data_IF_673578562597
#
_entry.id   IF_673578562597
#
_cell.length_a   1.000
_cell.length_b   1.000
_cell.length_c   1.000
_cell.angle_alpha   90.00
_cell.angle_beta   90.00
_cell.angle_gamma   90.00
#
_symmetry.space_group_name_H-M   'P 1'
#
loop_
_entity.id
_entity.type
_entity.pdbx_description
1 polymer ?
#
# COMPACT_ATOMS: atom_id res chain seq x y z
N UNK A 1 -17.11 7.60 11.14
CA UNK A 1 -17.15 7.49 12.74
C UNK A 1 -16.25 8.61 13.67
N UNK A 2 -16.49 9.18 14.72
CA UNK A 2 -15.65 10.25 14.60
C UNK A 2 -15.86 9.81 16.56
N UNK A 3 -14.23 10.41 17.30
CA UNK A 3 -14.01 10.36 18.56
C UNK A 3 -13.25 11.14 18.57
N UNK A 4 -13.21 11.94 19.71
CA UNK A 4 -12.84 13.44 20.24
C UNK A 4 -11.99 13.97 21.50
N UNK A 5 -11.76 13.95 21.71
CA UNK A 5 -10.83 14.78 23.34
C UNK A 5 -10.33 14.01 24.27
N UNK A 6 -9.31 14.18 24.89
CA UNK A 6 -9.18 15.48 25.84
C UNK A 6 -7.84 15.79 26.10
N UNK A 7 -7.02 16.99 26.59
CA UNK A 7 -5.48 17.34 26.75
C UNK A 7 -5.27 18.43 27.92
N UNK A 8 -4.01 18.08 28.25
CA UNK A 8 -3.15 18.63 29.32
C UNK A 8 -1.51 18.53 29.38
N UNK A 9 -0.97 18.74 29.66
CA UNK A 9 -0.51 20.59 29.73
C UNK A 9 0.99 20.71 30.26
N UNK A 10 1.55 21.98 29.99
CA UNK A 10 3.36 22.11 30.06
C UNK A 10 3.81 21.61 31.39
N UNK A 11 4.71 21.66 31.73
CA UNK A 11 6.73 21.55 31.23
C UNK A 11 7.48 20.65 31.74
N UNK A 12 8.38 20.40 32.01
CA UNK A 12 9.63 21.43 31.69
C UNK A 12 10.86 20.66 31.13
N UNK A 13 12.07 21.72 31.08
CA UNK A 13 13.69 21.30 31.06
C UNK A 13 14.59 20.03 31.39
N UNK A 14 15.52 19.91 30.36
CA UNK A 14 16.53 19.08 30.88
C UNK A 14 16.53 17.40 30.76
N UNK A 15 17.40 16.83 30.37
CA UNK A 15 19.10 16.96 29.61
C UNK A 15 19.87 16.28 28.55
N UNK A 16 21.40 16.31 28.22
CA UNK A 16 21.35 16.12 26.90
C UNK A 16 22.10 14.96 26.91
N UNK A 17 21.78 14.20 25.73
CA UNK A 17 23.04 13.50 25.32
C UNK A 17 21.91 13.14 23.40
N UNK A 18 22.84 13.34 22.02
CA UNK A 18 24.27 13.70 22.32
C UNK A 18 24.86 12.61 20.67
N UNK A 19 23.90 12.73 19.86
CA UNK A 19 24.05 12.32 18.23
C UNK A 19 24.26 13.46 17.59
N UNK A 20 24.92 13.12 16.60
CA UNK A 20 25.10 14.86 15.66
C UNK A 20 23.74 14.58 14.21
N UNK A 21 22.90 15.79 14.21
CA UNK A 21 22.44 16.12 12.96
C UNK A 21 22.99 15.85 11.95
N UNK A 22 22.51 15.80 10.79
CA UNK A 22 22.93 15.93 9.17
C UNK A 22 22.31 17.69 8.87
N UNK A 23 22.81 18.31 8.51
CA UNK A 23 22.84 19.39 8.64
C UNK A 23 21.72 20.03 7.58
N UNK A 24 20.18 19.96 7.77
CA UNK A 24 19.60 19.87 7.06
C UNK A 24 19.05 21.69 5.89
N UNK A 25 18.96 21.63 4.46
CA UNK A 25 19.25 22.23 3.50
C UNK A 25 17.63 22.45 3.20
N UNK A 26 17.36 23.90 3.04
CA UNK A 26 15.52 24.53 3.27
C UNK A 26 15.38 23.87 2.28
N UNK A 27 13.94 23.39 2.02
CA UNK A 27 13.16 23.54 0.94
C UNK A 27 11.71 23.55 0.89
N UNK A 28 11.46 24.31 0.67
CA UNK A 28 9.51 24.50 0.26
C UNK A 28 9.24 24.72 -1.23
N UNK A 29 7.90 24.49 -1.61
CA UNK A 29 6.58 25.68 -0.66
C UNK A 29 5.34 24.58 -0.65
N UNK A 30 5.39 23.34 -0.18
CA UNK A 30 4.11 22.87 0.17
C UNK A 30 3.96 21.81 1.01
N UNK A 31 3.44 21.90 2.58
CA UNK A 31 3.64 20.74 3.52
C UNK A 31 2.89 19.79 2.79
N UNK A 32 3.35 18.19 2.52
CA UNK A 32 2.21 17.16 2.45
C UNK A 32 1.23 17.10 3.35
N UNK A 33 0.42 16.93 3.37
CA UNK A 33 -1.04 16.27 4.16
C UNK A 33 -0.66 15.30 5.05
N UNK A 34 0.56 14.19 4.78
CA UNK A 34 1.10 13.28 5.94
C UNK A 34 1.73 13.84 6.74
N UNK A 35 2.06 15.58 6.76
CA UNK A 35 3.16 15.82 7.59
C UNK A 35 3.02 15.90 9.20
N UNK A 36 3.47 15.90 10.23
CA UNK A 36 3.34 16.20 11.85
C UNK A 36 2.34 15.45 12.11
N UNK A 37 2.08 14.23 11.82
CA UNK A 37 1.19 13.13 12.13
C UNK A 37 2.10 11.82 12.64
N UNK A 38 1.09 11.44 13.52
CA UNK A 38 1.77 9.70 13.59
C UNK A 38 1.13 8.41 12.57
N UNK A 39 1.45 8.23 12.11
CA UNK A 39 1.28 6.97 11.04
C UNK A 39 1.55 5.35 11.53
N UNK A 40 0.90 4.73 11.66
CA UNK A 40 0.63 3.32 12.03
C UNK A 40 0.87 2.37 10.92
N UNK A 41 1.57 1.45 10.67
CA UNK A 41 1.97 0.59 10.07
C UNK A 41 0.45 -0.94 10.43
N UNK A 42 -0.42 -1.09 9.54
CA UNK A 42 -1.32 -1.70 9.81
C UNK A 42 -0.85 -3.27 9.24
N UNK A 43 -0.14 -2.93 8.06
CA UNK A 43 0.07 -4.36 7.29
C UNK A 43 1.71 -4.00 6.74
N UNK A 44 2.25 -4.73 6.29
CA UNK A 44 3.68 -4.90 5.48
C UNK A 44 4.32 -6.03 5.45
N UNK A 45 4.90 -6.00 4.32
CA UNK A 45 5.87 -7.66 3.98
C UNK A 45 7.20 -6.79 4.91
N UNK A 46 7.79 -5.92 4.72
CA UNK A 46 9.16 -5.43 4.72
C UNK A 46 9.49 -4.66 6.88
N UNK A 47 8.11 -4.46 7.24
CA UNK A 47 7.88 -3.51 8.72
C UNK A 47 7.46 -4.54 9.73
N UNK A 48 6.97 -4.37 10.85
CA UNK A 48 5.64 -5.11 11.73
C UNK A 48 4.95 -4.24 11.67
N UNK A 49 3.97 -5.39 12.22
CA UNK A 49 2.78 -4.25 12.43
C UNK A 49 2.56 -3.61 13.95
N UNK A 50 2.08 -2.32 14.05
CA UNK A 50 1.98 -1.52 15.07
C UNK A 50 2.98 -0.97 15.31
N UNK A 51 4.04 -0.56 14.17
CA UNK A 51 5.13 0.07 14.08
C UNK A 51 4.73 1.67 13.64
N UNK A 52 5.11 2.83 14.51
CA UNK A 52 4.89 4.45 14.03
C UNK A 52 5.69 4.79 13.55
N UNK A 53 5.20 5.65 12.13
CA UNK A 53 6.06 6.91 11.67
C UNK A 53 5.64 7.97 12.14
N UNK A 54 6.84 9.06 12.38
CA UNK A 54 6.43 10.30 11.93
C UNK A 54 7.31 11.48 10.95
N UNK A 55 6.63 12.02 10.47
CA UNK A 55 7.19 13.07 9.84
C UNK A 55 7.08 14.42 9.26
N UNK A 56 8.64 14.85 10.51
CA UNK A 56 8.48 16.28 11.11
C UNK A 56 8.67 17.61 9.72
N UNK A 57 8.40 18.36 9.88
CA UNK A 57 8.38 19.40 9.41
C UNK A 57 9.46 20.10 8.59
N UNK A 58 10.61 19.54 9.61
CA UNK A 58 12.41 20.13 9.61
C UNK A 58 12.71 19.20 9.28
N UNK A 59 12.40 18.24 8.13
CA UNK A 59 12.73 16.87 7.69
C UNK A 59 13.48 15.97 8.07
N UNK A 60 12.95 15.94 9.62
CA UNK A 60 12.84 14.66 11.16
C UNK A 60 11.97 13.53 10.54
N UNK A 61 12.74 12.40 10.48
CA UNK A 61 12.03 11.08 10.75
C UNK A 61 12.32 10.59 11.56
N UNK A 62 10.86 10.26 12.32
CA UNK A 62 11.07 9.41 13.45
C UNK A 62 10.06 8.07 13.51
N UNK A 63 10.79 7.02 13.90
CA UNK A 63 10.25 5.53 14.18
C UNK A 63 10.72 5.05 15.10
N UNK A 64 9.11 3.93 15.42
CA UNK A 64 9.58 3.65 16.78
C UNK A 64 8.40 2.51 16.95
N UNK A 65 8.47 1.18 17.77
CA UNK A 65 7.16 0.19 18.54
C UNK A 65 7.01 1.06 19.70
N UNK A 66 5.61 0.40 20.04
CA UNK A 66 5.22 1.59 21.07
C UNK A 66 5.74 0.98 22.65
N UNK A 67 6.96 0.21 22.48
CA UNK A 67 7.50 -1.00 23.23
C UNK A 67 9.03 -0.51 23.71
N UNK A 68 9.49 0.92 22.80
CA UNK A 68 10.73 0.57 22.29
C UNK A 68 11.47 2.72 22.56
N UNK A 69 12.93 2.88 21.84
CA UNK A 69 13.23 4.00 22.13
C UNK A 69 13.22 4.00 20.05
N UNK A 70 13.01 5.37 20.12
CA UNK A 70 12.66 5.55 18.94
C UNK A 70 13.61 5.38 18.38
N UNK A 71 13.82 5.33 17.09
CA UNK A 71 15.14 5.61 16.20
C UNK A 71 14.69 7.10 15.13
N UNK A 72 15.97 7.79 14.57
CA UNK A 72 15.39 8.74 14.11
C UNK A 72 16.37 8.47 12.57
N UNK A 73 15.71 8.85 11.61
CA UNK A 73 16.71 9.22 9.80
C UNK A 73 16.00 10.54 9.71
N UNK A 74 16.00 10.67 8.31
CA UNK A 74 15.96 11.97 7.57
C UNK A 74 14.63 11.73 6.71
N UNK A 75 14.00 12.56 5.89
CA UNK A 75 12.95 12.62 4.96
C UNK A 75 13.22 14.10 4.44
N UNK A 76 12.93 14.03 2.52
CA UNK A 76 12.57 15.15 1.87
C UNK A 76 11.79 14.95 0.80
N UNK A 77 11.26 15.65 0.57
CA UNK A 77 9.87 16.12 -0.77
C UNK A 77 10.70 17.15 -1.28
N UNK A 78 10.61 16.91 -2.57
CA UNK A 78 10.97 17.82 -3.66
C UNK A 78 10.35 17.03 -5.26
N UNK A 79 10.40 18.15 -5.74
CA UNK A 79 9.37 18.27 -7.54
C UNK A 79 8.61 17.14 -7.26
N UNK A 80 7.92 16.62 -6.61
CA UNK A 80 6.67 15.24 -6.51
C UNK A 80 7.17 14.43 -5.77
N UNK A 81 8.74 14.04 -5.98
CA UNK A 81 9.32 12.69 -5.22
C UNK A 81 9.51 13.00 -3.48
N UNK A 82 9.04 11.94 -3.15
CA UNK A 82 9.68 11.96 -1.62
C UNK A 82 10.39 10.61 -1.56
N UNK A 83 11.39 11.15 -0.57
CA UNK A 83 12.49 10.40 -0.20
C UNK A 83 12.91 10.17 1.56
N UNK A 84 13.12 9.12 2.32
CA UNK A 84 13.34 8.81 3.25
C UNK A 84 14.66 8.38 3.37
N UNK A 85 15.06 8.47 4.61
CA UNK A 85 16.84 8.05 5.03
C UNK A 85 16.78 7.91 6.25
N UNK A 86 17.09 6.20 6.12
CA UNK A 86 17.31 5.61 7.42
C UNK A 86 18.37 4.88 7.14
N UNK A 87 19.15 4.85 8.62
CA UNK A 87 20.46 4.60 8.62
C UNK A 87 21.99 4.46 7.79
N UNK A 88 21.21 5.72 7.04
CA UNK A 88 22.46 6.62 5.99
C UNK A 88 22.31 5.97 4.25
N UNK A 89 20.70 4.91 4.05
CA UNK A 89 20.35 5.15 3.39
C UNK A 89 19.22 5.31 2.77
N UNK A 90 18.90 5.75 1.33
CA UNK A 90 18.01 6.76 0.93
C UNK A 90 16.93 5.41 0.14
N UNK A 91 16.03 5.81 0.51
CA UNK A 91 14.77 4.80 0.19
C UNK A 91 13.69 6.00 -0.73
N UNK A 92 13.35 5.84 -2.66
CA UNK A 92 12.71 6.56 -2.66
C UNK A 92 11.16 6.06 -2.70
N UNK A 93 10.23 6.58 -2.13
CA UNK A 93 8.78 6.24 -1.44
C UNK A 93 7.71 7.13 -2.06
N UNK A 94 6.49 6.08 -2.80
CA UNK A 94 5.42 7.03 -2.36
C UNK A 94 3.88 7.33 -1.51
N UNK A 95 4.25 8.06 -1.04
CA UNK A 95 2.55 7.43 0.48
C UNK A 95 1.16 8.01 -0.23
N UNK A 96 0.92 6.52 -0.95
CA UNK A 96 -0.36 6.69 -1.75
C UNK A 96 -1.82 5.79 -0.18
N UNK A 97 -2.56 7.02 -0.54
CA UNK A 97 -3.67 6.86 0.83
C UNK A 97 -4.47 5.31 0.03
N UNK A 98 -3.55 4.01 0.17
CA UNK A 98 -4.14 2.80 -0.42
C UNK A 98 -5.29 1.99 0.15
N UNK A 99 -6.39 2.70 0.87
CA UNK A 99 -7.72 2.05 1.48
C UNK A 99 -8.77 1.46 0.78
N UNK A 100 -8.70 2.04 -0.22
CA UNK A 100 -9.68 1.68 -1.86
C UNK A 100 -8.87 0.74 -2.84
N UNK A 101 -7.72 1.18 -3.01
CA UNK A 101 -6.68 0.18 -4.43
C UNK A 101 -5.99 -0.89 -3.83
N UNK A 102 -5.85 -1.89 -4.37
CA UNK A 102 -4.85 -2.82 -4.73
C UNK A 102 -4.45 -2.80 -5.51
N UNK A 103 -2.82 -2.88 -5.17
CA UNK A 103 -1.05 -2.73 -6.24
C UNK A 103 -0.63 -3.84 -6.47
N UNK A 104 -0.62 -4.95 -7.28
CA UNK A 104 0.07 -6.29 -7.92
C UNK A 104 1.11 -5.63 -8.76
N UNK A 105 1.92 -4.63 -8.71
CA UNK A 105 2.95 -3.73 -9.39
C UNK A 105 4.26 -5.24 -10.07
N UNK A 106 4.09 -6.21 -9.64
CA UNK A 106 5.07 -7.54 -9.58
C UNK A 106 6.30 -7.05 -11.14
N UNK A 107 7.59 -7.24 -10.86
CA UNK A 107 8.29 -7.04 -11.85
C UNK A 107 8.70 -8.46 -12.56
N UNK A 108 8.02 -9.89 -12.25
CA UNK A 108 7.95 -10.76 -12.63
C UNK A 108 6.98 -11.82 -13.33
N UNK A 109 6.52 -12.55 -13.98
CA UNK A 109 5.15 -13.68 -13.90
C UNK A 109 4.90 -14.02 -12.43
N UNK A 110 3.72 -13.98 -11.78
CA UNK A 110 3.07 -14.68 -10.60
C UNK A 110 2.21 -15.52 -10.96
N UNK A 111 2.34 -16.80 -10.70
CA UNK A 111 1.63 -18.11 -11.52
C UNK A 111 -0.34 -17.76 -10.78
N UNK A 112 -0.66 -16.98 -9.78
CA UNK A 112 -1.95 -17.27 -9.27
C UNK A 112 -2.19 -15.73 -8.62
N UNK A 113 -1.06 -15.02 -7.85
CA UNK A 113 -1.58 -13.45 -7.33
C UNK A 113 -2.24 -13.39 -6.74
N UNK A 114 -2.33 -14.07 -5.37
CA UNK A 114 -3.34 -14.46 -4.63
C UNK A 114 -3.55 -12.96 -3.82
N UNK A 115 -2.60 -12.11 -3.56
CA UNK A 115 -3.17 -10.55 -3.15
C UNK A 115 -3.76 -9.64 -3.74
N UNK A 116 -3.94 -10.26 -4.99
CA UNK A 116 -5.16 -9.20 -5.92
C UNK A 116 -6.46 -10.00 -5.91
N UNK A 117 -6.75 -11.26 -5.92
CA UNK A 117 -7.61 -11.90 -5.41
C UNK A 117 -8.36 -11.60 -4.68
N UNK A 118 -8.07 -11.43 -3.29
CA UNK A 118 -8.15 -11.52 -2.02
C UNK A 118 -8.46 -9.83 -2.06
N UNK A 119 -7.94 -9.11 -2.57
CA UNK A 119 -8.46 -7.30 -3.02
C UNK A 119 -9.61 -7.49 -3.70
N UNK A 120 -9.81 -8.14 -4.69
CA UNK A 120 -10.89 -8.52 -5.57
C UNK A 120 -12.07 -9.04 -4.96
N UNK A 121 -12.21 -9.74 -3.85
CA UNK A 121 -12.87 -10.07 -3.04
C UNK A 121 -13.46 -8.96 -2.19
N UNK A 122 -12.55 -8.31 -1.49
CA UNK A 122 -12.85 -7.34 -0.45
C UNK A 122 -13.44 -6.07 -1.09
N UNK A 123 -13.62 -5.42 -2.77
CA UNK A 123 -14.13 -5.21 -3.34
C UNK A 123 -13.70 -3.38 -3.76
N UNK A 124 -12.18 -3.99 -3.76
CA UNK A 124 -11.06 -2.56 -3.93
C UNK A 124 -10.62 -3.06 -5.68
N UNK A 125 -10.92 -1.78 -6.02
CA UNK A 125 -10.16 -1.62 -7.37
C UNK A 125 -8.73 -2.37 -7.39
N UNK A 126 -8.40 -2.94 -8.15
CA UNK A 126 -6.97 -3.88 -8.21
C UNK A 126 -6.37 -3.29 -9.66
N UNK A 127 -5.36 -2.55 -9.43
CA UNK A 127 -4.04 -2.71 -10.50
C UNK A 127 -3.38 -3.63 -10.43
N UNK A 128 -2.53 -4.05 -11.79
CA UNK A 128 -1.97 -5.68 -11.77
C UNK A 128 -1.42 -5.43 -13.11
N UNK A 129 0.31 -5.97 -12.86
CA UNK A 129 1.17 -6.08 -14.05
C UNK A 129 0.59 -6.88 -14.87
N UNK A 130 0.33 -7.23 -16.13
CA UNK A 130 0.02 -8.05 -17.31
C UNK A 130 0.80 -9.16 -17.70
N UNK A 131 1.30 -9.61 -16.74
CA UNK A 131 2.49 -11.07 -16.45
C UNK A 131 1.95 -11.49 -15.83
N UNK A 132 1.24 -12.97 -15.98
CA UNK A 132 1.21 -14.17 -15.51
C UNK A 132 -0.58 -14.45 -15.17
N UNK A 133 -0.78 -15.08 -13.76
CA UNK A 133 -2.17 -14.88 -13.52
C UNK A 133 -3.04 -13.68 -13.40
N UNK A 134 -2.60 -12.57 -13.28
CA UNK A 134 -3.44 -11.53 -13.46
C UNK A 134 -4.12 -11.57 -15.12
N UNK A 135 -3.17 -11.10 -15.64
CA UNK A 135 -4.11 -12.20 -17.36
C UNK A 135 -5.18 -13.10 -17.28
N UNK A 136 -5.26 -14.21 -16.76
CA UNK A 136 -6.07 -15.29 -16.31
C UNK A 136 -7.06 -15.18 -15.27
N UNK A 137 -7.28 -13.86 -15.02
CA UNK A 137 -8.33 -13.56 -13.66
C UNK A 137 -9.41 -12.21 -14.51
N UNK A 138 -8.31 -10.99 -14.43
CA UNK A 138 -8.34 -9.45 -14.79
C UNK A 138 -8.54 -9.08 -15.97
N UNK A 139 -10.11 -8.79 -16.18
CA UNK A 139 -10.85 -8.08 -17.40
C UNK A 139 -10.38 -6.31 -17.20
N UNK A 140 -9.12 -6.28 -18.34
CA UNK A 140 -9.00 -4.42 -18.18
C UNK A 140 -10.33 -3.81 -18.16
N UNK A 141 -9.84 -2.53 -17.58
CA UNK A 141 -11.15 -1.57 -17.70
C UNK A 141 -12.25 -2.38 -16.96
N UNK A 142 -12.66 -3.58 -16.92
CA UNK A 142 -13.70 -4.20 -16.05
C UNK A 142 -13.48 -4.27 -15.22
N UNK A 143 -12.69 -5.69 -14.56
CA UNK A 143 -12.58 -6.23 -12.64
C UNK A 143 -11.44 -5.44 -12.23
N UNK A 144 -10.61 -4.97 -12.88
CA UNK A 144 -9.58 -4.13 -12.53
C UNK A 144 -8.40 -3.19 -13.75
N UNK A 145 -7.51 -2.95 -13.49
CA UNK A 145 -6.91 -1.99 -14.61
C UNK A 145 -5.24 -2.92 -14.75
N UNK A 146 -5.23 -3.25 -16.15
CA UNK A 146 -3.28 -4.06 -16.23
C UNK A 146 -3.03 -2.79 -16.64
N UNK A 147 -1.89 -2.94 -16.38
CA UNK A 147 -0.52 -2.05 -16.78
C UNK A 147 0.85 -2.97 -17.07
N UNK A 148 1.52 -2.37 -17.99
CA UNK A 148 2.76 -3.48 -18.64
C UNK A 148 3.77 -3.79 -17.42
N UNK A 149 4.35 -3.95 -16.88
CA UNK A 149 5.42 -4.72 -15.78
C UNK A 149 6.61 -4.15 -16.69
N UNK A 150 7.42 -3.35 -15.18
CA UNK A 150 8.40 -2.72 -15.14
C UNK A 150 7.99 -1.40 -15.94
N UNK A 151 6.96 -0.81 -16.04
CA UNK A 151 6.88 0.71 -16.29
C UNK A 151 5.93 1.50 -15.46
N UNK A 152 6.71 2.42 -14.39
CA UNK A 152 6.73 2.94 -13.28
C UNK A 152 5.67 3.75 -14.12
N UNK A 153 5.46 4.73 -15.22
CA UNK A 153 4.57 5.42 -15.79
C UNK A 153 3.04 5.18 -15.59
N UNK A 154 2.71 4.30 -16.69
CA UNK A 154 1.80 3.72 -16.49
C UNK A 154 1.18 2.94 -15.08
N UNK A 155 1.73 2.78 -14.20
CA UNK A 155 1.70 2.67 -12.91
C UNK A 155 1.00 3.53 -11.81
N UNK A 156 1.54 4.90 -12.43
CA UNK A 156 1.34 6.19 -11.87
C UNK A 156 -0.06 7.09 -12.52
N UNK A 157 -0.10 6.47 -13.77
CA UNK A 157 -0.98 6.76 -14.58
C UNK A 157 -2.49 6.37 -14.07
N UNK A 158 -2.45 5.13 -14.16
CA UNK A 158 -3.65 4.02 -13.64
C UNK A 158 -3.86 4.55 -11.80
N UNK A 159 -2.74 4.83 -11.17
CA UNK A 159 -3.44 5.26 -9.65
C UNK A 159 -3.87 6.60 -9.67
N UNK A 160 -3.51 7.79 -10.74
CA UNK A 160 -4.29 8.84 -10.48
C UNK A 160 -5.69 8.79 -11.30
N UNK A 161 -5.55 8.06 -12.74
CA UNK A 161 -7.13 7.91 -13.08
C UNK A 161 -7.86 7.29 -12.27
N UNK A 162 -7.80 6.66 -11.11
CA UNK A 162 -8.49 5.62 -10.01
C UNK A 162 -8.72 6.77 -8.96
N UNK A 163 -7.45 7.72 -8.72
CA UNK A 163 -7.57 8.76 -7.56
C UNK A 163 -8.50 10.03 -8.14
N UNK A 164 -8.34 10.24 -9.06
CA UNK A 164 -9.75 11.23 -10.31
C UNK A 164 -11.07 10.63 -10.21
N UNK A 165 -11.35 9.35 -10.03
CA UNK A 165 -12.84 8.83 -10.59
C UNK A 165 -13.03 7.80 -9.32
N UNK A 166 -13.52 8.39 -8.53
CA UNK A 166 -13.92 7.29 -7.46
C UNK A 166 -15.10 6.96 -7.44
N UNK A 167 -16.18 6.72 -8.33
CA UNK A 167 -17.33 6.20 -9.20
C UNK A 167 -16.74 4.85 -10.07
N UNK A 168 -15.37 5.48 -10.68
CA UNK A 168 -14.49 4.08 -11.33
C UNK A 168 -14.24 3.36 -10.50
N UNK A 169 -13.53 3.35 -9.42
CA UNK A 169 -13.25 2.85 -8.10
C UNK A 169 -13.97 2.02 -7.76
N UNK A 170 -15.68 2.82 -7.70
CA UNK A 170 -16.61 2.00 -7.20
C UNK A 170 -17.06 0.90 -8.11
N UNK A 171 -16.99 1.05 -9.25
CA UNK A 171 -17.84 0.05 -10.75
C UNK A 171 -16.64 -0.97 -10.72
N UNK A 172 -15.31 -0.99 -10.74
CA UNK A 172 -14.53 -1.68 -10.75
C UNK A 172 -14.84 -2.80 -9.48
N UNK A 173 -13.90 -2.50 -8.42
CA UNK A 173 -14.69 -3.09 -6.92
C UNK A 173 -15.81 -3.97 -6.81
N UNK A 174 -16.68 -3.26 -7.20
CA UNK A 174 -17.76 -4.28 -7.58
C UNK A 174 -17.87 -5.12 -8.57
N UNK A 175 -17.47 -4.95 -9.34
CA UNK A 175 -17.69 -6.21 -10.77
C UNK A 175 -16.47 -7.13 -9.91
N UNK A 176 -14.96 -6.53 -9.40
CA UNK A 176 -14.15 -7.85 -9.01
C UNK A 176 -14.82 -8.34 -7.47
N UNK A 177 -15.35 -8.04 -6.93
CA UNK A 177 -16.23 -8.70 -5.83
C UNK A 177 -17.39 -9.58 -6.43
N UNK A 178 -17.57 -9.55 -7.39
CA UNK A 178 -18.50 -10.68 -8.19
C UNK A 178 -17.41 -11.44 -8.64
N UNK A 179 -17.12 -11.54 -9.97
CA UNK A 179 -15.81 -12.29 -10.46
C UNK A 179 -14.80 -13.24 -9.60
N UNK A 180 -14.61 -12.33 -7.59
CA UNK A 180 -13.70 -13.23 -7.12
C UNK A 180 -14.65 -14.72 -6.53
N UNK A 181 -15.72 -14.00 -6.67
CA UNK A 181 -16.42 -15.44 -6.23
C UNK A 181 -16.45 -17.12 -7.17
N UNK A 182 -15.81 -16.89 -8.09
CA UNK A 182 -15.98 -18.17 -9.28
C UNK A 182 -14.56 -18.99 -8.61
N UNK A 183 -13.36 -18.10 -7.43
CA UNK A 183 -11.92 -18.11 -7.11
C UNK A 183 -12.38 -19.11 -5.59
N UNK A 184 -14.04 -19.12 -5.64
CA UNK A 184 -14.24 -19.33 -3.75
C UNK A 184 -13.56 -20.74 -3.42
N UNK A 185 -13.30 -21.05 -2.24
CA UNK A 185 -13.13 -22.51 -1.54
C UNK A 185 -14.23 -23.48 -2.25
N UNK A 186 -15.63 -23.17 -2.13
CA UNK A 186 -16.66 -23.76 -2.09
C UNK A 186 -16.74 -24.48 -4.01
N UNK A 187 -16.09 -23.02 -4.40
CA UNK A 187 -16.29 -23.52 -6.00
C UNK A 187 -14.66 -24.41 -6.67
N UNK A 188 -13.95 -24.02 -5.80
CA UNK A 188 -12.35 -24.80 -6.06
C UNK A 188 -12.84 -26.17 -5.68
N UNK A 189 -13.54 -26.27 -4.76
CA UNK A 189 -13.91 -28.03 -4.14
C UNK A 189 -14.89 -28.90 -4.61
N UNK A 190 -15.98 -27.66 -5.79
CA UNK A 190 -16.69 -28.25 -6.60
C UNK A 190 -16.42 -29.08 -7.59
N UNK A 191 -15.37 -27.90 -8.44
CA UNK A 191 -14.56 -28.28 -9.49
C UNK A 191 -14.04 -29.56 -9.28
N UNK A 192 -13.08 -29.38 -8.63
CA UNK A 192 -12.08 -30.91 -7.74
C UNK A 192 -13.02 -32.16 -7.67
N UNK A 193 -13.76 -32.36 -6.84
CA UNK A 193 -14.71 -33.25 -6.71
C UNK A 193 -15.25 -33.81 -7.79
N UNK A 194 -15.96 -33.12 -8.78
CA UNK A 194 -16.59 -33.51 -10.36
C UNK A 194 -15.49 -34.29 -11.04
N UNK A 195 -13.96 -33.23 -11.04
CA UNK A 195 -13.01 -34.00 -11.31
C UNK A 195 -12.75 -35.57 -10.79
N UNK A 196 -12.73 -35.51 -9.66
CA UNK A 196 -12.27 -37.11 -9.11
C UNK A 196 -13.23 -37.97 -9.36
N UNK A 197 -14.84 -37.55 -9.05
CA UNK A 197 -15.60 -38.36 -9.12
C UNK A 197 -15.94 -38.69 -10.83
N UNK A 198 -15.33 -37.94 -11.84
CA UNK A 198 -15.03 -38.51 -13.33
C UNK A 198 -14.44 -39.73 -13.31
N UNK A 199 -13.26 -39.77 -13.15
CA UNK A 199 -12.13 -40.78 -12.99
C UNK A 199 -11.94 -41.79 -12.05
N UNK A 200 -12.98 -41.55 -10.76
CA UNK A 200 -13.73 -42.51 -9.97
C UNK A 200 -14.41 -43.87 -11.10
N UNK A 201 -15.26 -42.84 -12.19
CA UNK A 201 -16.11 -43.57 -12.69
C UNK A 201 -15.54 -44.35 -13.98
N UNK A 202 -14.19 -43.67 -14.68
CA UNK A 202 -13.97 -43.63 -16.00
C UNK A 202 -14.40 -43.05 -17.21
N UNK A 203 -15.12 -42.16 -16.50
CA UNK A 203 -15.33 -41.75 -17.73
C UNK A 203 -14.37 -40.10 -18.10
#
# INVERSE_FOLDING_TARGET
MAVLLLAAACSNEADKAGAAMPSASPASSAKPGFVNKVWEVSLSTGVAPGMLYVFLSDGTLVMTSPNSKPAFGAWTYRDGAFTMIEESQEYKTDILALSTIVLHASTKPEPFGRTFLEGMALGKAVIASNEGGPLDVIEDGVDGLLIPPRDPQRLADAVLRLLDQPALVAALGNRAARKARDYSIERHTEAVCAVLHRVMRGD
#
